data_IF_784197610205
#
_entry.id   IF_784197610205
#
_cell.length_a   1.000
_cell.length_b   1.000
_cell.length_c   1.000
_cell.angle_alpha   90.00
_cell.angle_beta   90.00
_cell.angle_gamma   90.00
#
_symmetry.space_group_name_H-M   'P 1'
#
loop_
_entity.id
_entity.type
_entity.pdbx_description
1 polymer ?
#
# COMPACT_ATOMS: atom_id res chain seq x y z
N UNK A 1 -44.09 -19.68 28.16
CA UNK A 1 -43.70 -18.36 27.31
C UNK A 1 -42.40 -18.22 27.28
N UNK A 2 -41.61 -18.65 28.31
CA UNK A 2 -39.70 -18.85 28.08
C UNK A 2 -39.98 -19.63 26.54
N UNK A 3 -39.80 -20.47 25.88
CA UNK A 3 -39.49 -21.01 24.57
C UNK A 3 -39.88 -20.18 23.40
N UNK A 4 -40.51 -19.18 23.37
CA UNK A 4 -40.75 -17.81 22.72
C UNK A 4 -39.59 -17.15 22.79
N UNK A 5 -39.20 -16.67 23.77
CA UNK A 5 -38.18 -16.19 23.76
C UNK A 5 -36.73 -16.60 23.50
N UNK A 6 -36.70 -17.73 23.82
CA UNK A 6 -35.34 -18.37 23.17
C UNK A 6 -35.20 -18.69 21.90
N UNK A 7 -36.10 -19.28 21.49
CA UNK A 7 -36.14 -19.75 20.16
C UNK A 7 -35.83 -17.98 19.27
N UNK A 8 -37.04 -16.68 19.34
CA UNK A 8 -36.10 -15.63 18.98
C UNK A 8 -34.91 -14.88 18.85
N UNK A 9 -34.06 -15.27 20.09
CA UNK A 9 -33.23 -14.83 20.28
C UNK A 9 -32.18 -15.59 19.70
N UNK A 10 -31.93 -16.74 19.72
CA UNK A 10 -31.65 -17.87 18.44
C UNK A 10 -31.35 -17.62 17.19
N UNK A 11 -32.63 -17.28 16.70
CA UNK A 11 -32.81 -16.64 14.88
C UNK A 11 -32.03 -15.38 15.05
N UNK A 12 -32.36 -14.57 15.77
CA UNK A 12 -31.48 -13.07 16.06
C UNK A 12 -30.17 -13.21 15.83
N UNK A 13 -29.48 -13.97 16.85
CA UNK A 13 -28.38 -14.55 16.71
C UNK A 13 -27.17 -14.96 15.24
N UNK A 14 -28.46 -16.12 14.95
CA UNK A 14 -27.79 -16.48 13.85
C UNK A 14 -27.97 -16.13 12.76
N UNK A 15 -28.40 -14.74 12.18
CA UNK A 15 -29.20 -14.12 11.53
C UNK A 15 -27.85 -12.77 11.26
N UNK A 16 -27.56 -12.49 12.57
CA UNK A 16 -26.75 -11.44 13.23
C UNK A 16 -25.02 -12.10 12.82
N UNK A 17 -24.96 -13.54 13.24
CA UNK A 17 -24.05 -14.51 12.26
C UNK A 17 -23.63 -14.42 10.86
N UNK A 18 -24.88 -14.46 10.17
CA UNK A 18 -25.11 -14.70 8.80
C UNK A 18 -24.82 -13.13 8.08
N UNK A 19 -25.16 -12.30 8.58
CA UNK A 19 -25.07 -10.67 8.01
C UNK A 19 -23.41 -10.74 8.37
N UNK A 20 -23.10 -10.79 9.97
CA UNK A 20 -21.56 -10.65 9.68
C UNK A 20 -20.55 -11.74 8.93
N UNK A 21 -21.25 -12.33 8.70
CA UNK A 21 -20.20 -13.64 7.85
C UNK A 21 -20.73 -13.63 6.09
N UNK A 22 -21.72 -12.53 5.68
CA UNK A 22 -21.99 -12.17 4.60
C UNK A 22 -20.53 -11.44 3.85
N UNK A 23 -19.11 -11.93 4.21
CA UNK A 23 -18.19 -11.41 3.69
C UNK A 23 -17.14 -12.45 3.28
N UNK A 24 -18.40 -13.68 2.95
CA UNK A 24 -16.98 -14.82 1.69
C UNK A 24 -17.62 -14.86 0.54
N UNK A 25 -17.28 -14.14 -0.30
CA UNK A 25 -17.69 -14.59 -1.68
C UNK A 25 -16.15 -15.66 -2.00
N UNK A 26 -16.29 -16.82 -2.31
CA UNK A 26 -15.43 -17.62 -2.99
C UNK A 26 -15.12 -16.84 -3.71
N UNK A 27 -13.85 -16.24 -4.20
CA UNK A 27 -13.05 -15.82 -5.89
C UNK A 27 -12.31 -16.90 -6.02
N UNK A 28 -12.86 -18.19 -5.77
CA UNK A 28 -11.38 -19.38 -6.18
C UNK A 28 -11.99 -19.81 -7.51
N UNK A 29 -12.80 -19.41 -8.36
CA UNK A 29 -13.68 -20.12 -9.84
C UNK A 29 -13.80 -19.30 -11.04
N UNK A 30 -12.54 -17.97 -11.04
CA UNK A 30 -12.81 -17.30 -12.58
C UNK A 30 -11.35 -17.19 -12.56
N UNK A 31 -10.49 -17.17 -13.75
CA UNK A 31 -10.44 -18.40 -14.85
C UNK A 31 -9.45 -18.60 -15.10
N UNK A 32 -9.25 -20.18 -15.21
CA UNK A 32 -8.20 -21.08 -15.82
C UNK A 32 -8.59 -20.94 -17.34
N UNK A 33 -8.75 -19.90 -18.21
CA UNK A 33 -8.57 -19.70 -19.55
C UNK A 33 -7.21 -20.69 -20.22
N UNK A 34 -7.13 -21.81 -20.80
CA UNK A 34 -6.08 -22.22 -21.50
C UNK A 34 -5.22 -21.11 -22.31
N UNK A 35 -4.34 -21.35 -22.34
CA UNK A 35 -2.59 -20.40 -22.23
C UNK A 35 -2.70 -19.97 -24.01
N UNK A 36 -3.67 -20.93 -25.23
CA UNK A 36 -4.21 -20.76 -26.29
C UNK A 36 -5.28 -19.40 -26.99
N UNK A 37 -5.53 -19.27 -26.00
CA UNK A 37 -6.54 -17.96 -26.33
C UNK A 37 -6.10 -16.36 -25.45
N UNK A 38 -4.94 -16.59 -25.15
CA UNK A 38 -4.69 -15.68 -24.29
C UNK A 38 -3.66 -14.29 -25.68
N UNK A 39 -4.08 -13.32 -25.61
CA UNK A 39 -3.72 -12.00 -26.63
C UNK A 39 -1.95 -12.23 -26.28
N UNK A 40 -1.19 -12.39 -27.44
CA UNK A 40 0.18 -12.16 -26.63
C UNK A 40 0.96 -10.75 -26.02
N UNK A 41 1.18 -10.69 -25.08
CA UNK A 41 1.64 -9.86 -24.37
C UNK A 41 2.66 -8.56 -25.51
N UNK A 42 2.38 -7.40 -25.17
CA UNK A 42 3.05 -6.50 -26.11
C UNK A 42 4.53 -6.72 -25.83
N UNK A 43 5.28 -7.23 -26.93
CA UNK A 43 6.93 -7.67 -26.80
C UNK A 43 7.62 -6.00 -26.36
N UNK A 44 7.86 -5.92 -25.15
CA UNK A 44 9.10 -5.03 -24.33
C UNK A 44 9.63 -5.06 -25.69
N UNK A 45 10.36 -4.63 -26.28
CA UNK A 45 11.80 -5.08 -26.99
C UNK A 45 12.70 -3.31 -25.96
N UNK A 46 13.64 -4.58 -25.07
CA UNK A 46 14.68 -4.49 -24.49
C UNK A 46 15.83 -3.81 -25.48
N UNK A 47 16.10 -2.70 -25.31
CA UNK A 47 17.21 -2.17 -26.37
C UNK A 47 18.47 -2.63 -25.86
N UNK A 48 19.34 -3.62 -25.64
CA UNK A 48 20.42 -4.24 -25.54
C UNK A 48 20.57 -5.88 -25.71
N UNK A 49 20.59 -6.72 -26.78
CA UNK A 49 20.56 -7.74 -26.73
C UNK A 49 21.76 -7.80 -27.81
N UNK A 50 22.84 -7.89 -27.66
CA UNK A 50 23.91 -8.50 -28.34
C UNK A 50 23.87 -10.10 -29.02
N UNK A 51 23.54 -10.11 -29.82
CA UNK A 51 23.28 -11.34 -30.70
C UNK A 51 24.14 -12.33 -30.67
N UNK A 52 23.80 -13.26 -29.87
CA UNK A 52 24.44 -14.64 -29.62
C UNK A 52 24.28 -15.27 -30.98
N UNK A 53 25.50 -16.07 -31.66
CA UNK A 53 25.73 -16.73 -32.84
C UNK A 53 25.29 -17.97 -32.84
N UNK A 54 24.30 -18.37 -34.06
CA UNK A 54 24.05 -19.88 -34.44
C UNK A 54 23.50 -20.79 -33.82
N UNK A 55 22.49 -21.00 -33.47
CA UNK A 55 21.74 -22.02 -33.11
C UNK A 55 22.74 -23.50 -33.60
N UNK A 56 23.18 -23.79 -32.11
CA UNK A 56 23.43 -24.98 -31.62
C UNK A 56 21.90 -25.96 -31.40
N UNK A 57 22.14 -27.25 -31.99
CA UNK A 57 21.32 -28.71 -31.61
C UNK A 57 21.34 -28.82 -29.88
N UNK A 58 22.44 -28.36 -29.62
CA UNK A 58 22.93 -29.13 -28.02
C UNK A 58 22.12 -27.87 -27.12
N UNK A 59 21.78 -26.69 -27.07
CA UNK A 59 21.01 -25.99 -25.95
C UNK A 59 20.20 -26.18 -25.39
N UNK A 60 19.53 -27.28 -25.83
CA UNK A 60 17.96 -27.86 -25.27
C UNK A 60 17.97 -28.71 -24.05
N UNK A 61 19.40 -29.49 -23.68
CA UNK A 61 18.89 -30.49 -22.52
C UNK A 61 19.70 -29.95 -21.18
N UNK A 62 19.85 -28.45 -21.23
CA UNK A 62 20.07 -28.11 -20.01
C UNK A 62 19.31 -26.83 -19.51
N UNK A 63 18.23 -26.52 -20.17
CA UNK A 63 17.55 -25.46 -19.63
C UNK A 63 16.64 -26.01 -18.58
N UNK A 64 16.73 -27.18 -18.16
CA UNK A 64 15.51 -27.40 -16.98
C UNK A 64 15.99 -27.05 -15.91
N UNK A 65 17.40 -26.43 -15.19
CA UNK A 65 17.72 -26.54 -14.28
C UNK A 65 17.98 -25.29 -13.86
N UNK A 66 17.58 -23.64 -14.50
CA UNK A 66 17.39 -22.69 -14.05
C UNK A 66 16.09 -22.16 -12.78
N UNK A 67 16.80 -22.15 -11.71
CA UNK A 67 16.26 -22.26 -10.47
C UNK A 67 15.51 -21.18 -10.56
N UNK A 68 14.31 -20.99 -10.83
CA UNK A 68 13.40 -19.79 -10.45
C UNK A 68 13.89 -18.44 -10.10
N UNK A 69 14.00 -17.61 -11.06
CA UNK A 69 14.02 -16.47 -11.07
C UNK A 69 12.97 -15.73 -10.11
N UNK A 70 13.12 -15.81 -8.89
CA UNK A 70 11.82 -14.65 -7.93
C UNK A 70 11.19 -13.71 -8.83
N UNK A 71 10.76 -14.28 -9.84
CA UNK A 71 9.73 -12.71 -10.33
C UNK A 71 9.14 -12.17 -9.46
N UNK A 72 9.54 -10.68 -9.43
CA UNK A 72 8.85 -9.76 -8.48
C UNK A 72 7.35 -10.05 -9.17
N UNK A 73 6.73 -10.53 -8.06
CA UNK A 73 4.93 -10.15 -8.91
C UNK A 73 4.19 -9.17 -7.71
N UNK A 74 3.83 -8.00 -8.23
CA UNK A 74 3.77 -6.79 -7.39
C UNK A 74 2.35 -7.19 -6.86
N UNK A 75 2.27 -7.05 -5.57
CA UNK A 75 1.10 -6.95 -4.74
C UNK A 75 -0.21 -6.62 -5.47
N UNK A 76 -0.94 -7.49 -5.67
CA UNK A 76 -2.24 -7.52 -6.22
C UNK A 76 -3.32 -6.66 -5.27
N UNK A 77 -3.58 -5.32 -5.74
CA UNK A 77 -4.35 -4.23 -4.95
C UNK A 77 -3.92 -2.67 -4.66
N UNK A 78 -3.36 -2.54 -5.38
CA UNK A 78 -2.77 -1.07 -5.19
C UNK A 78 -1.84 -0.90 -6.67
N UNK A 79 -2.84 -0.22 -7.09
CA UNK A 79 -1.78 0.43 -8.87
C UNK A 79 -2.20 2.14 -8.77
N UNK A 80 -1.20 2.24 -9.42
CA UNK A 80 -1.15 3.88 -9.83
C UNK A 80 -2.52 4.28 -10.11
N UNK A 81 -3.54 3.86 -11.37
CA UNK A 81 -4.91 3.78 -11.24
C UNK A 81 -5.67 4.14 -10.57
N UNK A 82 -5.64 2.81 -10.06
CA UNK A 82 -6.95 2.49 -8.53
C UNK A 82 -6.21 3.92 -7.77
N UNK A 83 -5.26 4.31 -7.85
CA UNK A 83 -4.85 5.17 -6.69
C UNK A 83 -5.34 6.60 -6.82
N UNK A 84 -5.33 6.73 -8.36
CA UNK A 84 -6.26 8.01 -8.99
C UNK A 84 -7.37 8.32 -8.91
N UNK A 85 -8.17 6.97 -8.72
CA UNK A 85 -9.70 6.51 -8.52
C UNK A 85 -10.19 6.42 -7.22
N UNK A 86 -9.59 6.62 -6.59
CA UNK A 86 -9.52 6.51 -5.09
C UNK A 86 -8.85 8.20 -3.91
N UNK A 87 -8.72 8.98 -5.15
CA UNK A 87 -8.49 10.60 -4.65
C UNK A 87 -7.17 10.29 -4.45
N UNK A 88 -6.48 9.12 -4.31
CA UNK A 88 -5.17 9.66 -3.86
C UNK A 88 -3.87 10.18 -4.42
N UNK A 89 -4.21 11.35 -4.83
CA UNK A 89 -3.50 12.20 -5.78
C UNK A 89 -3.58 13.97 -5.76
N UNK A 90 -2.77 14.73 -5.65
CA UNK A 90 -3.10 16.01 -5.41
C UNK A 90 -1.91 16.56 -6.01
N UNK A 91 -2.43 18.01 -6.07
CA UNK A 91 -1.36 19.12 -6.98
C UNK A 91 -0.16 18.71 -6.97
N UNK A 92 0.71 18.82 -5.58
CA UNK A 92 1.65 18.37 -4.83
C UNK A 92 1.84 16.82 -4.52
N UNK A 93 1.04 16.14 -5.29
CA UNK A 93 1.48 14.28 -5.31
C UNK A 93 0.76 14.27 -6.62
N UNK A 94 1.42 14.67 -7.90
CA UNK A 94 0.51 14.46 -8.94
C UNK A 94 1.30 13.03 -9.35
N UNK A 95 0.45 12.12 -10.08
CA UNK A 95 0.72 10.75 -10.78
C UNK A 95 0.37 10.43 -11.76
N UNK A 96 0.30 11.29 -12.41
CA UNK A 96 -0.55 11.40 -13.67
C UNK A 96 0.21 10.73 -14.79
N UNK A 97 1.36 11.08 -14.24
CA UNK A 97 2.87 11.04 -15.66
C UNK A 97 2.99 9.69 -15.41
N UNK A 98 3.19 8.84 -14.23
CA UNK A 98 3.43 7.45 -13.71
C UNK A 98 2.38 6.58 -14.47
N UNK A 99 1.06 7.10 -14.46
CA UNK A 99 0.62 6.09 -15.13
C UNK A 99 0.01 6.64 -16.46
N UNK A 100 0.67 7.31 -17.08
CA UNK A 100 0.96 7.79 -18.66
C UNK A 100 2.51 7.08 -18.72
N UNK A 101 3.15 6.57 -18.42
CA UNK A 101 4.42 5.88 -18.84
C UNK A 101 4.84 4.12 -18.56
N UNK A 102 3.26 4.04 -17.59
CA UNK A 102 3.00 2.42 -17.42
C UNK A 102 3.82 2.05 -16.36
N UNK A 103 4.24 3.22 -15.25
CA UNK A 103 5.50 2.68 -14.50
C UNK A 103 4.78 1.45 -13.25
N UNK A 104 5.85 0.43 -13.22
CA UNK A 104 5.22 -1.15 -12.89
C UNK A 104 5.11 -0.87 -11.14
N UNK A 105 5.92 -0.04 -10.70
CA UNK A 105 5.76 0.47 -9.06
C UNK A 105 4.41 0.87 -8.54
N UNK A 106 4.12 0.08 -7.38
CA UNK A 106 2.59 0.11 -6.70
C UNK A 106 2.56 1.92 -6.31
N UNK A 107 3.57 2.60 -6.17
CA UNK A 107 3.61 3.61 -5.89
C UNK A 107 3.60 4.30 -4.61
N UNK A 108 2.62 3.90 -3.71
CA UNK A 108 2.42 4.47 -2.44
C UNK A 108 1.90 2.78 -1.55
N UNK A 109 2.69 2.84 -0.92
CA UNK A 109 2.40 1.37 0.76
C UNK A 109 0.80 1.13 0.52
N UNK A 110 0.38 -0.27 0.28
CA UNK A 110 -1.06 -0.31 0.58
C UNK A 110 -1.91 -0.28 1.94
N UNK A 111 -0.88 -0.19 2.95
CA UNK A 111 -1.56 -0.39 3.97
C UNK A 111 -1.79 1.50 4.55
N UNK A 112 -0.27 2.06 4.59
CA UNK A 112 -0.55 3.58 4.22
C UNK A 112 -1.94 3.95 3.31
N UNK A 113 -2.10 3.74 2.47
CA UNK A 113 -2.99 4.14 1.46
C UNK A 113 -4.58 4.06 1.70
N UNK A 114 -4.54 2.69 2.21
CA UNK A 114 -5.69 2.74 3.37
C UNK A 114 -5.96 3.21 4.36
N UNK A 115 -5.00 3.59 5.16
CA UNK A 115 -4.76 4.13 6.26
C UNK A 115 -5.51 6.29 5.77
N UNK A 116 -5.23 6.50 5.08
CA UNK A 116 -4.97 8.22 4.31
C UNK A 116 -7.02 8.22 3.52
N UNK A 117 -7.26 6.36 3.12
CA UNK A 117 -8.59 6.69 2.77
C UNK A 117 -9.31 6.88 3.88
N UNK A 118 -8.87 5.94 5.12
CA UNK A 118 -10.09 6.03 6.51
C UNK A 118 -9.95 7.27 6.96
N UNK A 119 -8.87 7.95 6.75
CA UNK A 119 -8.85 9.50 7.13
C UNK A 119 -9.56 10.38 6.73
N UNK A 120 -9.37 10.08 5.37
CA UNK A 120 -10.44 10.87 4.26
C UNK A 120 -11.71 10.64 4.82
N UNK A 121 -12.54 9.48 4.47
CA UNK A 121 -13.73 8.99 4.73
C UNK A 121 -14.34 9.65 6.09
N UNK A 122 -13.16 9.31 7.37
CA UNK A 122 -13.46 9.70 8.46
C UNK A 122 -14.02 10.91 9.35
N UNK A 123 -12.60 11.83 8.34
CA UNK A 123 -12.61 13.16 8.86
C UNK A 123 -13.25 14.50 8.12
N UNK A 124 -13.08 13.77 6.73
CA UNK A 124 -13.97 15.20 5.66
C UNK A 124 -12.63 15.60 4.92
N UNK A 125 -11.68 14.74 5.06
CA UNK A 125 -10.38 16.06 4.59
C UNK A 125 -9.69 15.95 2.94
N UNK A 126 -9.07 16.50 2.87
CA UNK A 126 -8.26 16.19 1.03
C UNK A 126 -7.33 15.47 1.75
N UNK A 127 -6.70 14.85 0.70
CA UNK A 127 -5.30 13.86 0.63
C UNK A 127 -4.32 14.25 1.40
N UNK A 128 -3.81 15.23 0.80
CA UNK A 128 -2.77 15.71 1.71
C UNK A 128 -3.10 16.26 3.15
N UNK A 129 -4.13 16.85 3.69
CA UNK A 129 -4.51 16.65 4.88
C UNK A 129 -4.32 15.32 5.62
N UNK A 130 -5.17 14.36 4.92
CA UNK A 130 -5.14 13.05 5.44
C UNK A 130 -3.74 12.69 5.48
N UNK A 131 -3.00 12.90 4.87
CA UNK A 131 -1.40 12.53 4.74
C UNK A 131 -0.68 13.10 5.95
N UNK A 132 -0.65 14.26 6.17
CA UNK A 132 -0.11 15.10 7.41
C UNK A 132 -0.64 14.37 8.41
N UNK A 133 -1.97 14.26 8.48
CA UNK A 133 -2.07 13.95 9.86
C UNK A 133 -2.22 12.71 10.18
N UNK A 134 -1.79 11.33 9.16
CA UNK A 134 -1.44 10.15 9.23
C UNK A 134 0.15 10.00 9.88
N UNK A 135 0.67 10.69 9.18
CA UNK A 135 2.32 11.28 9.57
C UNK A 135 2.35 12.24 11.05
N UNK A 136 1.79 12.70 11.07
CA UNK A 136 1.48 12.94 12.93
C UNK A 136 1.26 11.80 13.62
N UNK A 137 0.30 11.04 13.23
CA UNK A 137 -0.09 10.00 14.39
C UNK A 137 1.40 8.93 14.38
N UNK A 138 2.36 8.71 13.47
CA UNK A 138 3.03 7.86 13.14
C UNK A 138 4.44 8.31 14.03
N UNK A 139 4.66 9.72 14.11
CA UNK A 139 5.02 10.27 14.92
C UNK A 139 5.00 9.92 16.64
N UNK A 140 3.76 10.47 17.17
CA UNK A 140 3.10 9.66 18.22
C UNK A 140 3.48 8.69 18.61
N UNK A 141 3.11 7.70 17.72
CA UNK A 141 3.24 6.28 17.82
C UNK A 141 4.44 5.62 18.25
N UNK A 142 5.35 6.39 17.23
CA UNK A 142 6.69 6.48 17.93
C UNK A 142 7.35 7.44 18.81
N UNK A 143 7.16 8.05 20.11
CA UNK A 143 7.42 9.03 20.78
C UNK A 143 7.91 9.60 20.37
N UNK A 144 7.50 10.50 19.23
CA UNK A 144 8.25 11.47 18.37
C UNK A 144 7.35 12.66 18.77
N UNK A 145 7.32 14.14 19.16
CA UNK A 145 6.64 15.19 18.95
C UNK A 145 6.26 15.65 17.33
N UNK A 146 5.31 15.74 17.49
CA UNK A 146 4.38 15.92 15.87
C UNK A 146 4.59 17.32 15.76
N UNK A 147 4.94 17.75 16.92
CA UNK A 147 5.40 19.28 16.18
C UNK A 147 6.73 19.98 16.26
N UNK A 148 7.47 19.74 17.00
CA UNK A 148 8.92 20.12 17.30
C UNK A 148 9.44 18.86 16.14
N UNK A 149 8.95 17.62 15.87
CA UNK A 149 9.88 16.19 15.76
C UNK A 149 10.79 15.92 16.31
N UNK A 150 11.25 16.29 17.74
CA UNK A 150 11.98 15.85 18.89
C UNK A 150 11.39 14.84 19.70
N UNK A 151 11.97 13.62 19.72
CA UNK A 151 11.88 12.54 21.26
C UNK A 151 11.56 13.29 21.92
N UNK A 152 10.11 12.34 22.38
CA UNK A 152 9.36 12.53 23.77
C UNK A 152 9.73 11.63 24.70
N UNK A 153 11.16 11.26 24.97
CA UNK A 153 11.66 10.14 26.13
C UNK A 153 12.51 11.44 26.83
N UNK A 154 12.03 11.51 27.46
CA UNK A 154 12.62 12.51 28.89
C UNK A 154 14.61 12.28 28.92
N UNK A 155 14.75 11.28 28.59
CA UNK A 155 16.24 10.65 28.48
C UNK A 155 17.00 11.23 27.12
N UNK A 156 16.19 12.00 26.19
CA UNK A 156 16.85 12.54 24.90
C UNK A 156 17.43 13.91 24.80
N UNK A 157 18.62 13.92 24.95
CA UNK A 157 19.35 15.22 24.96
C UNK A 157 19.56 15.89 23.48
N UNK A 158 18.31 17.00 23.59
CA UNK A 158 18.34 17.37 22.76
C UNK A 158 18.89 19.06 22.14
N UNK A 159 19.79 19.22 23.07
CA UNK A 159 20.47 20.51 23.21
C UNK A 159 21.74 20.13 23.82
N UNK A 160 23.01 20.71 23.50
CA UNK A 160 24.48 20.52 23.99
C UNK A 160 24.79 21.62 24.25
N UNK A 161 24.32 22.23 25.50
CA UNK A 161 24.33 23.27 26.78
C UNK A 161 24.84 24.45 25.51
N UNK A 162 23.80 25.15 24.78
CA UNK A 162 24.00 26.84 24.65
C UNK A 162 23.73 27.85 25.24
N UNK A 163 24.79 28.53 25.75
CA UNK A 163 24.51 29.65 26.94
C UNK A 163 23.74 30.48 26.01
N UNK A 164 23.04 30.94 27.03
CA UNK A 164 21.65 32.34 26.98
C UNK A 164 22.71 33.65 26.67
N UNK A 165 22.63 33.91 25.25
CA UNK A 165 23.44 35.27 25.32
C UNK A 165 22.25 36.24 26.28
N UNK A 166 23.18 36.66 27.19
CA UNK A 166 23.09 38.27 27.76
C UNK A 166 22.35 38.92 28.17
N UNK A 167 21.12 38.27 29.65
CA UNK A 167 21.05 39.35 30.39
C UNK A 167 22.13 40.29 30.69
N UNK A 168 21.77 41.20 29.48
CA UNK A 168 22.92 42.53 30.02
C UNK A 168 21.75 43.20 31.24
N UNK A 169 22.07 43.18 31.90
CA UNK A 169 21.62 44.48 33.44
C UNK A 169 22.69 45.03 33.17
N UNK A 170 22.61 46.59 32.33
CA UNK A 170 23.72 47.49 32.88
C UNK A 170 23.02 48.75 32.74
N UNK A 171 22.99 49.81 33.70
CA UNK A 171 22.07 51.06 33.88
C UNK A 171 20.83 51.45 34.07
#
# INVERSE_FOLDING_TARGET
>A
MYHSILTATFILSLLIILYRSRSLLPHSLTSRLPASLQPPPPSVSLPYATSPPSSGLFSRLFSSLSPTARRYMPVPGFDWSSNTANGLSSTLFDISANIADGDSRSGLDPSGAQDIQTIMQTQGVSFDQARLIRHKQILVKNNIDPQTGLPLDSKAVTSLGGGVPGSSRDG
#
